data_IF_776859531242
#
_entry.id   IF_776859531242
#
_cell.length_a   1.000
_cell.length_b   1.000
_cell.length_c   1.000
_cell.angle_alpha   90.00
_cell.angle_beta   90.00
_cell.angle_gamma   90.00
#
_symmetry.space_group_name_H-M   'P 1'
#
loop_
_entity.id
_entity.type
_entity.pdbx_description
1 polymer ?
#
# COMPACT_ATOMS: atom_id res chain seq x y z
N UNK A 1 -7.38 -18.99 1.98
CA UNK A 1 -6.79 -18.47 1.42
C UNK A 1 -7.58 -17.59 0.46
N UNK A 2 -8.51 -17.50 0.03
CA UNK A 2 -9.29 -16.85 -0.87
C UNK A 2 -9.71 -15.33 -0.09
N UNK A 3 -9.80 -15.59 1.12
CA UNK A 3 -9.96 -14.51 2.35
C UNK A 3 -8.79 -13.41 2.48
N UNK A 4 -7.89 -13.81 1.35
CA UNK A 4 -6.78 -12.84 0.65
C UNK A 4 -6.51 -12.55 -0.12
N UNK A 5 -7.42 -12.33 -1.62
CA UNK A 5 -7.58 -12.60 -2.90
C UNK A 5 -7.52 -11.16 -3.45
N UNK A 6 -7.36 -9.74 -2.42
CA UNK A 6 -7.49 -8.62 -3.03
C UNK A 6 -6.80 -7.96 -3.11
N UNK A 7 -6.10 -7.08 -2.84
CA UNK A 7 -4.56 -5.83 -3.04
C UNK A 7 -3.32 -6.89 -2.71
N UNK A 8 -2.41 -6.77 -2.99
CA UNK A 8 -0.97 -6.61 -2.68
C UNK A 8 -0.22 -5.21 -2.46
N UNK A 9 -0.06 -5.18 -1.34
CA UNK A 9 0.89 -3.87 -0.68
C UNK A 9 2.03 -4.66 -0.73
N UNK A 10 3.27 -3.65 -1.12
CA UNK A 10 4.29 -3.58 -0.73
C UNK A 10 4.72 -5.24 -1.96
N UNK A 11 4.50 -5.70 -2.87
CA UNK A 11 4.86 -6.77 -3.64
C UNK A 11 4.40 -8.19 -2.57
N UNK A 12 4.25 -8.06 -1.04
CA UNK A 12 4.17 -9.05 -0.22
C UNK A 12 3.39 -9.56 0.71
N UNK A 13 2.29 -8.38 1.12
CA UNK A 13 1.16 -8.21 2.17
C UNK A 13 0.20 -8.34 0.96
N UNK A 14 -0.59 -10.04 1.26
CA UNK A 14 -1.69 -9.74 0.64
C UNK A 14 -2.89 -9.36 1.68
N UNK A 15 -3.97 -8.25 0.93
CA UNK A 15 -4.79 -7.60 2.03
C UNK A 15 -6.14 -8.53 1.64
N UNK A 16 -7.08 -8.81 2.48
CA UNK A 16 -8.64 -8.79 2.30
C UNK A 16 -9.08 -7.92 1.36
N UNK A 17 -9.97 -8.65 0.52
CA UNK A 17 -10.76 -7.83 -0.02
C UNK A 17 -11.62 -6.70 0.69
N UNK A 18 -11.83 -5.65 0.19
CA UNK A 18 -12.32 -4.26 1.30
C UNK A 18 -13.83 -4.43 1.12
N UNK A 19 -14.68 -4.59 2.18
CA UNK A 19 -16.44 -4.55 1.36
C UNK A 19 -16.32 -3.36 0.98
N UNK A 20 -17.73 -3.70 -0.01
CA UNK A 20 -17.27 -2.56 -1.07
C UNK A 20 -17.91 -1.12 -0.43
N UNK A 21 -17.36 0.11 -0.98
CA UNK A 21 -17.32 1.20 -0.96
C UNK A 21 -16.85 2.09 0.37
N UNK A 22 -16.31 1.30 1.54
CA UNK A 22 -15.89 1.57 2.51
C UNK A 22 -14.58 1.71 2.86
N UNK A 23 -13.49 2.93 3.04
CA UNK A 23 -12.18 2.67 4.00
C UNK A 23 -12.24 3.15 4.97
N UNK A 24 -13.05 2.26 5.59
CA UNK A 24 -12.96 2.37 7.62
C UNK A 24 -11.28 1.74 8.30
N UNK A 25 -10.81 1.95 7.07
CA UNK A 25 -9.21 0.66 7.88
C UNK A 25 -8.34 1.29 8.00
N UNK A 26 -8.38 2.05 9.38
CA UNK A 26 -6.94 2.22 9.88
C UNK A 26 -6.12 0.55 10.15
N UNK A 27 -7.04 -0.21 10.55
CA UNK A 27 -5.59 -0.94 10.73
C UNK A 27 -6.29 -2.34 10.78
N UNK A 28 -6.25 -3.42 9.15
CA UNK A 28 -6.81 -4.87 8.74
C UNK A 28 -5.15 -5.64 8.96
N UNK A 29 -6.00 -6.69 8.76
CA UNK A 29 -4.72 -8.10 8.69
C UNK A 29 -4.46 -8.43 7.19
N UNK A 30 -3.01 -8.70 7.28
CA UNK A 30 -2.67 -9.14 6.02
C UNK A 30 -1.87 -10.46 6.23
N UNK A 31 -1.76 -11.54 4.84
CA UNK A 31 -1.28 -12.29 4.96
C UNK A 31 0.49 -11.99 4.43
N UNK A 32 1.48 -12.51 5.47
CA UNK A 32 2.86 -11.68 4.78
C UNK A 32 2.95 -13.17 3.61
N UNK A 33 3.34 -13.03 2.57
CA UNK A 33 3.56 -14.16 1.44
C UNK A 33 5.12 -14.84 1.96
N UNK A 34 6.12 -13.95 2.58
CA UNK A 34 7.31 -14.63 2.91
C UNK A 34 7.05 -15.28 4.38
N UNK A 35 6.36 -15.01 5.05
CA UNK A 35 6.79 -15.76 6.58
C UNK A 35 5.59 -17.38 6.58
N UNK A 36 4.28 -17.21 5.54
CA UNK A 36 3.47 -18.00 5.80
C UNK A 36 2.26 -16.82 7.06
N UNK A 37 2.61 -16.16 7.72
CA UNK A 37 2.11 -15.64 8.81
C UNK A 37 0.80 -14.31 8.39
N UNK A 38 0.01 -14.73 9.68
CA UNK A 38 -0.86 -13.77 9.41
C UNK A 38 -0.73 -12.22 10.08
N UNK A 39 -0.38 -11.08 9.66
CA UNK A 39 0.40 -9.78 10.35
C UNK A 39 -0.43 -8.50 10.40
N UNK A 40 0.22 -7.68 10.86
CA UNK A 40 -1.40 -6.04 11.32
C UNK A 40 -0.78 -5.23 10.24
N UNK A 41 -1.32 -4.57 9.39
CA UNK A 41 -1.03 -3.34 8.69
C UNK A 41 -1.55 -2.21 9.43
N UNK A 42 -1.09 -1.50 9.60
CA UNK A 42 -1.99 -0.02 9.93
C UNK A 42 -1.57 0.96 8.55
N UNK A 43 -3.05 1.29 8.31
CA UNK A 43 -2.32 2.73 7.67
C UNK A 43 -2.47 4.05 8.15
N UNK A 44 -1.40 4.72 7.97
CA UNK A 44 -0.93 6.03 8.59
C UNK A 44 -1.27 6.99 7.31
N UNK A 45 -2.24 8.27 7.66
CA UNK A 45 -1.68 9.19 6.99
C UNK A 45 -1.01 10.01 6.59
N UNK A 46 -0.72 10.16 5.55
CA UNK A 46 0.71 11.16 5.64
C UNK A 46 0.04 12.17 5.93
N UNK A 47 0.94 13.65 6.02
CA UNK A 47 0.82 14.71 6.46
C UNK A 47 0.54 15.53 4.55
N UNK A 48 -0.39 16.66 4.72
CA UNK A 48 -0.06 17.82 3.72
C UNK A 48 0.90 17.88 2.57
N UNK A 49 1.88 17.72 3.60
CA UNK A 49 3.58 18.09 3.33
C UNK A 49 4.17 17.31 4.17
N UNK A 50 5.27 16.14 3.29
CA UNK A 50 6.35 15.51 3.30
C UNK A 50 7.55 15.99 2.93
N UNK A 51 8.47 16.26 3.32
CA UNK A 51 9.87 16.25 3.14
C UNK A 51 10.37 15.25 2.83
N UNK A 52 11.01 15.12 1.65
CA UNK A 52 11.92 13.72 1.13
C UNK A 52 13.01 14.44 1.42
N UNK A 53 14.08 13.22 1.50
CA UNK A 53 15.25 12.98 1.80
C UNK A 53 15.31 11.61 0.49
N UNK A 54 16.42 12.45 -0.96
CA UNK A 54 16.90 11.51 -1.99
C UNK A 54 18.18 10.95 -1.35
N UNK A 55 18.51 9.60 -1.78
CA UNK A 55 19.83 9.31 -1.28
C UNK A 55 20.56 9.69 -2.84
N UNK A 56 21.18 9.83 -2.69
CA UNK A 56 22.47 10.10 -4.19
C UNK A 56 22.50 8.77 -4.86
N UNK A 57 21.90 8.54 -6.03
CA UNK A 57 21.90 7.21 -6.92
C UNK A 57 21.18 6.48 -7.20
N UNK A 58 20.32 6.47 -7.18
CA UNK A 58 19.11 5.76 -7.84
C UNK A 58 17.44 6.63 -7.80
N UNK A 59 17.01 6.54 -8.78
CA UNK A 59 15.56 6.96 -9.06
C UNK A 59 14.72 6.36 -9.92
N UNK A 60 13.66 5.77 -9.36
CA UNK A 60 12.44 5.60 -9.82
C UNK A 60 11.00 5.78 -9.29
N UNK A 61 9.99 5.73 -9.66
CA UNK A 61 9.09 7.11 -10.29
C UNK A 61 8.40 7.88 -9.51
N UNK A 62 8.35 9.24 -9.45
CA UNK A 62 7.61 10.18 -9.21
C UNK A 62 6.05 9.59 -9.20
N UNK A 63 5.17 9.06 -8.85
CA UNK A 63 3.71 8.79 -9.03
C UNK A 63 3.24 9.88 -9.17
N UNK A 64 2.94 10.44 -9.77
CA UNK A 64 2.23 11.89 -9.73
C UNK A 64 1.27 11.59 -10.91
N UNK A 65 0.01 12.11 -11.12
CA UNK A 65 -0.68 12.39 -12.41
C UNK A 65 -0.23 12.63 -13.56
N UNK A 66 -0.02 11.94 -14.59
CA UNK A 66 0.37 12.60 -15.73
C UNK A 66 -0.65 13.30 -16.40
N UNK A 67 -0.96 14.50 -16.31
CA UNK A 67 -2.01 15.11 -17.55
C UNK A 67 -0.90 15.17 -19.14
N UNK A 68 -2.06 13.85 -19.75
CA UNK A 68 -1.23 14.18 -21.03
C UNK A 68 -1.58 15.62 -21.76
N UNK A 69 -0.51 16.75 -22.12
CA UNK A 69 -0.91 17.40 -22.69
C UNK A 69 -1.21 16.65 -24.23
N UNK A 70 -2.19 17.87 -25.34
CA UNK A 70 -2.62 17.04 -26.48
C UNK A 70 -2.14 17.29 -27.68
#
# INVERSE_FOLDING_TARGET
MEDYAGRILAGRYRLPLPPSDEYELVETRAFDTRSGQEVLVRQVPLPEIVDAELLDGDAPPAGGPRLAAA
#
